data_IF_269248988677
#
_entry.id   IF_269248988677
#
_cell.length_a   1.000
_cell.length_b   1.000
_cell.length_c   1.000
_cell.angle_alpha   90.00
_cell.angle_beta   90.00
_cell.angle_gamma   90.00
#
_symmetry.space_group_name_H-M   'P 1'
#
loop_
_entity.id
_entity.type
_entity.pdbx_description
1 polymer ?
#
# COMPACT_ATOMS: atom_id res chain seq x y z
N UNK A 1 -20.70 -9.65 14.86
CA UNK A 1 -19.29 -8.52 14.34
C UNK A 1 -18.92 -7.07 14.57
N UNK A 2 -18.00 -7.47 15.39
CA UNK A 2 -17.43 -5.64 15.32
C UNK A 2 -17.47 -4.87 14.16
N UNK A 3 -17.79 -3.82 14.00
CA UNK A 3 -17.87 -2.97 12.69
C UNK A 3 -16.70 -2.71 12.69
N UNK A 4 -15.82 -2.51 13.88
CA UNK A 4 -14.15 -1.79 13.52
C UNK A 4 -13.47 -3.51 12.64
N UNK A 5 -13.30 -3.80 12.97
CA UNK A 5 -13.27 -5.21 12.26
C UNK A 5 -13.70 -5.57 10.69
N UNK A 6 -14.97 -5.30 10.60
CA UNK A 6 -14.58 -5.10 8.89
C UNK A 6 -14.48 -4.17 8.03
N UNK A 7 -14.47 -2.86 8.95
CA UNK A 7 -13.53 -1.73 8.37
C UNK A 7 -11.77 -1.69 8.10
N UNK A 8 -11.39 -2.02 9.42
CA UNK A 8 -10.05 -2.60 9.14
C UNK A 8 -10.09 -3.85 7.84
N UNK A 9 -10.61 -4.82 7.92
CA UNK A 9 -10.56 -6.03 6.78
C UNK A 9 -10.71 -5.09 5.05
N UNK A 10 -11.80 -4.36 4.84
CA UNK A 10 -11.87 -3.46 4.16
C UNK A 10 -11.02 -2.38 3.79
N UNK A 11 -10.23 -1.79 4.73
CA UNK A 11 -8.85 -0.88 4.48
C UNK A 11 -7.84 -1.84 4.01
N UNK A 12 -7.62 -3.48 4.78
CA UNK A 12 -6.11 -3.80 4.28
C UNK A 12 -6.84 -4.54 2.84
N UNK A 13 -7.77 -4.94 2.59
CA UNK A 13 -8.33 -5.16 1.04
C UNK A 13 -6.94 -4.02 0.40
N UNK A 14 -8.04 -2.90 0.17
CA UNK A 14 -7.58 -1.68 -0.54
C UNK A 14 -6.01 -1.35 -0.66
N UNK A 15 -5.67 -1.12 0.42
CA UNK A 15 -3.83 -1.46 0.73
C UNK A 15 -3.14 -2.69 -0.18
N UNK A 16 -3.49 -3.85 0.03
CA UNK A 16 -3.07 -5.06 -0.60
C UNK A 16 -3.28 -4.95 -2.44
N UNK A 17 -4.27 -4.67 -2.65
CA UNK A 17 -4.73 -4.34 -4.47
C UNK A 17 -3.75 -2.95 -4.61
N UNK A 18 -3.39 -2.08 -3.79
CA UNK A 18 -2.73 -1.10 -4.16
C UNK A 18 -0.99 -0.94 -4.24
N UNK A 19 -0.78 -2.14 -3.09
CA UNK A 19 0.57 -2.47 -3.27
C UNK A 19 0.82 -3.64 -4.33
N UNK A 20 -0.47 -4.24 -4.60
CA UNK A 20 -0.01 -5.07 -5.68
C UNK A 20 0.26 -4.45 -7.53
N UNK A 21 -0.79 -3.26 -7.42
CA UNK A 21 -0.70 -2.98 -8.31
C UNK A 21 0.79 -2.05 -8.53
N UNK A 22 1.99 -1.41 -7.43
CA UNK A 22 2.17 -0.80 -7.54
C UNK A 22 3.86 -1.38 -7.90
N UNK A 23 3.96 -3.05 -7.54
CA UNK A 23 5.06 -3.61 -7.47
C UNK A 23 4.57 -4.07 -8.70
N UNK A 24 3.73 -4.60 -9.49
CA UNK A 24 3.61 -4.91 -10.41
C UNK A 24 3.85 -4.02 -11.40
N UNK A 25 3.89 -2.79 -11.46
CA UNK A 25 3.73 -1.20 -12.38
C UNK A 25 5.32 -1.72 -12.11
N UNK A 26 6.16 -1.41 -10.96
CA UNK A 26 8.05 -1.51 -11.08
C UNK A 26 8.31 -2.71 -11.66
N UNK A 27 8.08 -4.15 -10.80
CA UNK A 27 8.61 -5.24 -12.17
C UNK A 27 8.66 -5.22 -13.73
N UNK A 28 7.11 -4.21 -14.48
CA UNK A 28 7.23 -4.30 -15.78
C UNK A 28 7.73 -3.14 -16.09
N UNK A 29 8.22 -2.06 -15.34
CA UNK A 29 8.91 -0.95 -15.86
C UNK A 29 10.43 -1.36 -15.65
N UNK A 30 11.06 -2.23 -14.50
CA UNK A 30 12.17 -2.67 -14.40
C UNK A 30 12.69 -3.92 -15.22
N UNK A 31 11.43 -4.93 -15.99
CA UNK A 31 11.70 -5.81 -17.23
C UNK A 31 11.81 -4.47 -18.29
N UNK A 32 11.36 -3.49 -18.10
CA UNK A 32 11.82 -2.94 -20.10
C UNK A 32 12.77 -1.99 -20.14
N UNK A 33 13.56 -1.57 -18.73
CA UNK A 33 14.32 -0.62 -18.45
C UNK A 33 15.32 -1.11 -17.32
N UNK A 34 16.05 -1.90 -16.98
CA UNK A 34 16.77 -2.22 -16.04
C UNK A 34 17.81 -1.35 -15.57
N UNK A 35 17.88 -0.42 -16.14
CA UNK A 35 19.29 0.90 -15.69
C UNK A 35 18.43 1.75 -14.88
N UNK A 36 17.14 1.81 -14.87
CA UNK A 36 15.96 2.50 -13.97
C UNK A 36 16.02 2.04 -12.55
N UNK A 37 16.24 0.38 -12.53
CA UNK A 37 15.38 0.12 -11.07
C UNK A 37 15.64 1.16 -9.82
N UNK A 38 17.54 1.78 -9.94
CA UNK A 38 17.45 2.80 -8.89
C UNK A 38 16.95 3.73 -8.61
N UNK A 39 16.63 4.21 -9.68
CA UNK A 39 15.84 5.94 -9.72
C UNK A 39 14.26 5.42 -9.34
N UNK A 40 13.40 4.00 -9.79
CA UNK A 40 12.49 3.80 -9.79
C UNK A 40 12.22 3.40 -8.25
N UNK A 41 12.99 2.39 -7.86
CA UNK A 41 13.02 2.19 -5.96
C UNK A 41 12.49 3.23 -5.09
N UNK A 42 13.45 4.48 -5.14
CA UNK A 42 13.01 5.81 -4.81
C UNK A 42 11.31 5.85 -5.02
N UNK A 43 10.58 6.21 -6.22
CA UNK A 43 9.20 6.24 -6.17
C UNK A 43 8.47 4.98 -5.26
N UNK A 44 8.84 3.39 -5.76
CA UNK A 44 7.88 2.86 -5.24
C UNK A 44 8.02 2.86 -3.16
N UNK A 45 9.27 3.30 -2.56
CA UNK A 45 9.38 2.96 -1.47
C UNK A 45 8.31 4.68 -0.80
N UNK A 46 8.28 6.00 -1.70
CA UNK A 46 7.28 6.87 -1.59
C UNK A 46 6.32 6.23 -1.93
N UNK A 47 5.58 5.40 -2.75
CA UNK A 47 4.34 4.92 -3.21
C UNK A 47 3.71 3.76 -2.15
N UNK A 48 4.51 3.20 -1.62
CA UNK A 48 4.67 2.52 -0.32
C UNK A 48 3.59 3.17 0.33
N UNK A 49 4.86 3.92 1.17
CA UNK A 49 4.86 5.03 2.22
C UNK A 49 3.08 5.73 2.07
N UNK A 50 2.91 6.21 1.06
CA UNK A 50 1.47 6.61 0.98
C UNK A 50 -0.07 5.85 1.52
N UNK A 51 0.48 4.43 0.49
CA UNK A 51 -0.30 3.48 0.89
C UNK A 51 -0.70 2.89 1.98
N UNK A 52 0.73 2.31 2.92
CA UNK A 52 0.67 2.16 4.19
C UNK A 52 0.15 3.37 5.07
N UNK A 53 0.76 3.83 5.09
CA UNK A 53 0.36 5.52 5.47
C UNK A 53 -1.45 5.65 5.64
N UNK A 54 -2.48 5.71 5.20
CA UNK A 54 -3.84 5.06 5.18
C UNK A 54 -4.05 3.63 5.97
N UNK A 55 -3.37 2.76 5.86
CA UNK A 55 -3.39 1.77 6.50
C UNK A 55 -3.55 2.14 7.92
N UNK A 56 -2.36 2.16 8.40
CA UNK A 56 -1.84 3.14 10.02
C UNK A 56 -3.03 3.97 10.05
N UNK A 57 -3.58 4.47 9.64
CA UNK A 57 -4.76 6.06 10.05
C UNK A 57 -5.92 4.81 10.39
N UNK A 58 -6.48 4.56 9.32
CA UNK A 58 -7.68 3.53 9.70
C UNK A 58 -7.36 2.31 10.55
N UNK A 59 -5.96 1.80 11.00
CA UNK A 59 -5.73 1.18 12.21
C UNK A 59 -6.04 1.86 13.42
N UNK A 60 -5.09 2.77 13.56
CA UNK A 60 -5.58 3.87 14.76
C UNK A 60 -6.41 4.32 14.79
N UNK A 61 -7.71 4.36 13.99
CA UNK A 61 -8.95 4.57 14.31
C UNK A 61 -9.75 3.56 14.66
N UNK A 62 -9.21 2.08 14.52
CA UNK A 62 -10.05 1.13 15.27
C UNK A 62 -9.80 1.14 16.49
N UNK A 63 -8.48 1.40 17.19
CA UNK A 63 -8.56 1.88 18.57
C UNK A 63 -9.31 2.80 19.46
N UNK A 64 -9.25 3.95 19.04
CA UNK A 64 -9.96 5.07 18.69
C UNK A 64 -11.48 5.28 18.87
N UNK A 65 -12.12 4.53 18.13
CA UNK A 65 -13.49 4.61 17.69
C UNK A 65 -14.00 3.07 18.53
N UNK A 66 -14.05 3.20 19.53
CA UNK A 66 -14.52 1.83 20.55
C UNK A 66 -15.85 1.61 20.52
#
# INVERSE_FOLDING_TARGET
>A
MNLGALALGLACLGVSIGEGLLVASYLSSTARQPEMQSKLMAGVFLGVAFIEGTFFVTLAMMFVLK
#
